data_IF_434771656013
#
_entry.id   IF_434771656013
#
_cell.length_a   1.000
_cell.length_b   1.000
_cell.length_c   1.000
_cell.angle_alpha   90.00
_cell.angle_beta   90.00
_cell.angle_gamma   90.00
#
_symmetry.space_group_name_H-M   'P 1'
#
loop_
_entity.id
_entity.type
_entity.pdbx_description
1 polymer ?
#
# COMPACT_ATOMS: atom_id res chain seq x y z
N UNK A 1 -3.69 -33.25 6.62
CA UNK A 1 -3.70 -32.22 5.88
C UNK A 1 -3.90 -31.33 6.32
N UNK A 2 -5.47 -30.69 5.53
CA UNK A 2 -6.29 -29.91 6.15
C UNK A 2 -6.36 -29.39 7.09
N UNK A 3 -6.21 -30.12 8.46
CA UNK A 3 -6.17 -29.42 9.63
C UNK A 3 -4.29 -28.89 9.47
N UNK A 4 -3.54 -29.29 8.96
CA UNK A 4 -1.82 -28.44 9.08
C UNK A 4 -2.17 -27.30 8.23
N UNK A 5 -3.00 -27.68 6.88
CA UNK A 5 -3.29 -26.23 5.93
C UNK A 5 -3.78 -25.01 6.93
N UNK A 6 -5.07 -25.50 7.63
CA UNK A 6 -5.81 -24.54 8.71
C UNK A 6 -4.77 -23.58 9.82
N UNK A 7 -3.86 -24.37 10.27
CA UNK A 7 -3.41 -24.00 11.34
C UNK A 7 -1.48 -22.98 10.88
N UNK A 8 -1.28 -23.41 9.74
CA UNK A 8 -0.08 -22.73 8.75
C UNK A 8 -0.77 -21.47 8.22
N UNK A 9 -2.16 -21.56 7.57
CA UNK A 9 -2.94 -20.23 7.20
C UNK A 9 -3.42 -19.23 8.55
N UNK A 10 -3.52 -19.67 9.99
CA UNK A 10 -3.73 -19.01 10.96
C UNK A 10 -2.14 -18.35 11.07
N UNK A 11 -0.97 -19.27 11.43
CA UNK A 11 0.13 -18.66 11.77
C UNK A 11 0.42 -17.64 10.47
N UNK A 12 0.39 -17.23 9.47
CA UNK A 12 0.72 -16.59 8.53
C UNK A 12 -0.10 -15.49 8.71
N UNK A 13 -1.09 -15.56 8.87
CA UNK A 13 -2.61 -14.26 9.66
C UNK A 13 -2.09 -13.13 10.90
N UNK A 14 -1.43 -14.08 11.98
CA UNK A 14 -1.00 -13.66 12.82
C UNK A 14 0.67 -12.77 13.08
N UNK A 15 1.39 -13.25 11.98
CA UNK A 15 2.32 -12.69 11.61
C UNK A 15 1.90 -11.39 10.37
N UNK A 16 0.52 -11.23 10.48
CA UNK A 16 0.04 -10.11 9.81
C UNK A 16 1.02 -8.62 9.42
N UNK A 17 1.96 -8.71 8.82
CA UNK A 17 2.29 -7.18 8.60
C UNK A 17 1.68 -5.88 8.93
N UNK A 18 1.82 -5.60 10.24
CA UNK A 18 1.46 -4.35 10.46
C UNK A 18 1.77 -2.82 9.02
N UNK A 19 0.40 -3.41 8.18
CA UNK A 19 0.85 -2.17 6.95
C UNK A 19 0.63 -1.26 7.86
N UNK A 20 1.18 -0.05 8.07
CA UNK A 20 1.17 1.25 8.13
C UNK A 20 0.97 1.76 7.05
N UNK A 21 -0.21 2.65 6.73
CA UNK A 21 -1.25 3.35 5.50
C UNK A 21 -0.21 4.46 5.72
N UNK A 22 -0.14 5.97 4.99
CA UNK A 22 0.09 7.23 5.32
C UNK A 22 -0.69 8.09 3.95
N UNK A 23 -1.65 9.23 4.60
CA UNK A 23 -2.29 9.79 3.90
C UNK A 23 -1.55 11.02 3.86
N UNK A 24 -1.51 11.72 2.98
CA UNK A 24 -0.78 13.03 2.70
C UNK A 24 -1.54 13.99 1.41
N UNK A 25 -2.73 14.94 1.75
CA UNK A 25 -3.84 15.64 1.30
C UNK A 25 -3.11 16.69 0.51
N UNK A 26 -1.98 17.06 1.01
CA UNK A 26 -1.07 18.27 -0.29
C UNK A 26 -0.08 17.51 -0.80
N UNK A 27 0.00 16.13 -0.74
CA UNK A 27 1.11 15.45 -1.59
C UNK A 27 0.98 15.54 -3.32
N UNK A 28 1.50 16.38 -3.97
CA UNK A 28 1.60 15.97 -5.50
C UNK A 28 1.42 14.60 -5.97
N UNK A 29 0.87 14.37 -6.54
CA UNK A 29 1.19 12.90 -7.26
C UNK A 29 1.67 13.09 -8.56
N UNK A 30 3.16 13.11 -7.83
CA UNK A 30 4.16 12.97 -8.76
C UNK A 30 5.22 12.47 -8.19
N UNK A 31 6.00 11.44 -8.98
CA UNK A 31 6.66 10.63 -8.29
C UNK A 31 7.98 10.77 -10.01
N UNK A 32 9.13 10.86 -9.24
CA UNK A 32 10.44 10.79 -10.09
C UNK A 32 10.31 11.67 -11.64
N UNK A 33 9.45 12.34 -11.68
CA UNK A 33 9.18 13.15 -12.49
C UNK A 33 7.84 13.33 -13.10
N UNK A 34 7.54 11.70 -13.45
CA UNK A 34 6.19 11.37 -13.37
C UNK A 34 5.00 11.90 -12.66
N UNK A 35 3.68 12.19 -13.99
CA UNK A 35 2.62 12.40 -13.38
C UNK A 35 2.06 11.42 -13.22
N UNK A 36 1.22 11.02 -12.12
CA UNK A 36 -0.14 10.11 -12.07
C UNK A 36 -0.99 10.45 -11.81
N UNK A 37 -2.23 10.30 -12.34
CA UNK A 37 -4.04 10.57 -12.11
C UNK A 37 -4.68 9.97 -11.70
N UNK A 38 -5.25 10.54 -10.89
CA UNK A 38 -6.26 10.10 -9.87
C UNK A 38 -6.48 7.84 -10.43
N UNK A 39 -6.26 7.72 -8.41
CA UNK A 39 -6.68 5.98 -8.84
C UNK A 39 -5.09 5.34 -9.23
N UNK A 40 -4.51 6.21 -10.14
CA UNK A 40 -2.90 5.23 -10.10
C UNK A 40 -1.95 5.35 -9.29
N UNK A 41 -1.06 4.29 -9.37
CA UNK A 41 -0.34 3.74 -7.83
C UNK A 41 0.92 3.73 -8.88
N UNK A 42 2.18 4.00 -7.77
CA UNK A 42 3.37 3.63 -8.03
C UNK A 42 4.36 2.81 -6.83
N UNK A 43 4.85 2.37 -6.94
CA UNK A 43 6.15 1.65 -5.42
C UNK A 43 6.86 2.93 -5.53
N UNK A 44 7.45 3.57 -3.99
CA UNK A 44 8.20 4.34 -3.98
C UNK A 44 9.60 3.51 -3.84
N UNK A 45 10.75 4.44 -3.08
CA UNK A 45 12.40 3.83 -2.84
C UNK A 45 11.83 3.03 -1.98
N UNK A 46 10.92 3.42 -0.64
CA UNK A 46 10.54 3.42 0.33
C UNK A 46 9.88 2.02 0.74
N UNK A 47 9.68 1.50 -0.35
CA UNK A 47 8.80 -0.02 -0.99
C UNK A 47 7.36 0.50 -0.09
N UNK A 48 6.59 1.76 -0.35
CA UNK A 48 5.48 2.10 -0.28
C UNK A 48 4.69 1.77 -1.72
N UNK A 49 3.54 1.13 -1.34
CA UNK A 49 2.65 1.41 -2.28
C UNK A 49 1.89 2.50 -2.22
N UNK A 50 2.21 3.51 -2.99
CA UNK A 50 1.36 5.38 -3.26
C UNK A 50 0.52 4.86 -4.24
N UNK A 51 -0.78 5.66 -3.43
CA UNK A 51 -1.86 6.26 -5.05
C UNK A 51 -2.16 7.28 -4.73
N UNK A 52 -3.08 7.90 -5.58
CA UNK A 52 -3.03 9.26 -6.09
C UNK A 52 -4.66 9.06 -5.76
N UNK A 53 -5.34 9.73 -4.50
CA UNK A 53 -6.82 9.70 -3.99
C UNK A 53 -7.34 10.94 -4.40
N UNK A 54 -8.42 11.31 -4.63
CA UNK A 54 -9.27 12.04 -4.20
C UNK A 54 -9.75 12.64 -3.08
N UNK A 55 -9.87 14.31 -2.22
CA UNK A 55 -9.55 15.41 -2.86
C UNK A 55 -7.42 15.92 -3.18
N UNK A 56 -7.01 15.69 -4.40
CA UNK A 56 -5.81 15.62 -4.71
C UNK A 56 -5.01 15.40 -3.31
N UNK A 57 -4.56 14.10 -3.23
CA UNK A 57 -3.67 13.80 -2.47
C UNK A 57 -2.85 12.33 -2.37
N UNK A 58 -1.79 12.13 -1.73
CA UNK A 58 -1.05 10.27 -1.98
C UNK A 58 -1.13 9.60 -0.49
N UNK A 59 -1.80 8.00 -0.82
CA UNK A 59 -1.86 7.48 0.60
C UNK A 59 -1.74 6.09 -0.27
#
# INVERSE_FOLDING_TARGET
WGRLCLLLSLLLQLLGSQAKCYFQSKALCKYEGKQFSLGESWLSTNYLLCTCLNPLGVG
#
